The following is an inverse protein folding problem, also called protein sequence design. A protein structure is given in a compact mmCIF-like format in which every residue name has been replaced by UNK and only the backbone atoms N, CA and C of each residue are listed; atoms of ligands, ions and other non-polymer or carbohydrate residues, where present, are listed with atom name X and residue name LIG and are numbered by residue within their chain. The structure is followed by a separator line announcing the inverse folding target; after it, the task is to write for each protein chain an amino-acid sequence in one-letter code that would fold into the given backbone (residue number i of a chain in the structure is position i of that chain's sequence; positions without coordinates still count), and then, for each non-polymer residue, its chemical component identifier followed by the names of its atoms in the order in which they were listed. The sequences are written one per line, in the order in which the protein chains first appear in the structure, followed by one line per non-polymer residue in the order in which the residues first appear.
data_IF_483439099467
#
_entry.id   IF_483439099467
#
_cell.length_a   1.000
_cell.length_b   1.000
_cell.length_c   1.000
_cell.angle_alpha   90.00
_cell.angle_beta   90.00
_cell.angle_gamma   90.00
#
_symmetry.space_group_name_H-M   'P 1'
#
loop_
_entity.id
_entity.type
_entity.pdbx_description
1 polymer ?
#
# COMPACT_ATOMS: atom_id res chain seq x y z
N UNK A 1 4.18 -0.06 -6.77
CA UNK A 1 2.93 -0.01 -6.31
C UNK A 1 2.10 0.93 -5.31
N UNK A 2 3.01 0.72 -4.10
CA UNK A 2 2.16 1.58 -2.91
C UNK A 2 2.21 2.77 -2.82
N UNK A 3 3.29 3.52 -3.51
CA UNK A 3 3.33 4.98 -4.04
C UNK A 3 2.55 5.03 -5.31
N UNK A 4 2.04 4.61 -6.00
CA UNK A 4 1.14 4.76 -7.26
C UNK A 4 -0.45 4.43 -6.91
N UNK A 5 -0.50 3.25 -5.81
CA UNK A 5 -1.93 3.41 -5.12
C UNK A 5 -2.23 4.60 -4.36
N UNK A 6 -1.21 5.35 -3.53
CA UNK A 6 -1.30 6.63 -2.44
C UNK A 6 -1.23 7.71 -3.36
N UNK A 7 -0.74 7.99 -4.67
CA UNK A 7 -1.19 9.16 -5.46
C UNK A 7 -2.73 8.80 -5.95
N UNK A 8 -2.65 7.76 -6.00
CA UNK A 8 -4.05 7.57 -6.87
C UNK A 8 -5.43 8.33 -5.69
N UNK A 9 -5.24 7.14 -4.29
CA UNK A 9 -6.52 8.08 -3.69
C UNK A 9 -5.87 9.42 -3.12
N UNK A 10 -5.16 9.92 -3.03
CA UNK A 10 -4.80 11.48 -2.72
C UNK A 10 -5.14 12.33 -4.04
N UNK A 11 -5.11 12.08 -4.93
CA UNK A 11 -5.52 12.85 -6.17
C UNK A 11 -6.64 13.61 -6.25
N UNK A 12 -7.84 13.36 -5.39
CA UNK A 12 -9.21 13.78 -5.18
C UNK A 12 -9.73 13.12 -6.63
N UNK A 13 -9.53 12.53 -7.52
CA UNK A 13 -10.23 11.71 -8.50
C UNK A 13 -11.07 11.18 -8.22
N UNK A 14 -12.41 10.78 -8.56
CA UNK A 14 -13.85 9.82 -8.18
C UNK A 14 -13.11 8.74 -8.67
N UNK A 15 -13.23 8.20 -7.59
CA UNK A 15 -12.68 6.59 -8.08
C UNK A 15 -13.88 5.92 -8.52
N UNK A 16 -14.66 5.82 -8.84
CA UNK A 16 -16.00 5.53 -9.58
C UNK A 16 -15.97 6.06 -10.85
N UNK A 17 -15.32 7.20 -11.70
CA UNK A 17 -14.86 7.60 -12.54
C UNK A 17 -14.43 6.80 -13.74
N UNK A 18 -14.28 6.75 -14.82
CA UNK A 18 -14.17 6.13 -15.77
C UNK A 18 -12.90 6.67 -16.12
N UNK A 19 -11.40 6.19 -16.67
CA UNK A 19 -11.00 6.28 -17.10
C UNK A 19 -10.60 5.26 -19.10
N UNK A 20 -10.24 5.56 -19.79
CA UNK A 20 -9.87 5.12 -21.52
C UNK A 20 -8.57 4.82 -21.23
N UNK A 21 -8.16 3.80 -21.87
CA UNK A 21 -6.61 3.17 -21.69
C UNK A 21 -6.32 3.65 -23.16
N UNK A 22 -5.28 4.38 -22.87
CA UNK A 22 -4.74 5.82 -24.03
C UNK A 22 -3.45 4.85 -24.57
N UNK A 23 -3.58 5.05 -26.14
CA UNK A 23 -2.37 4.48 -27.04
C UNK A 23 -1.14 4.94 -26.95
N UNK A 24 -0.91 5.79 -25.89
CA UNK A 24 0.03 6.01 -25.28
C UNK A 24 0.80 5.37 -24.42
N UNK A 25 -0.01 4.45 -23.88
CA UNK A 25 0.56 3.27 -23.05
C UNK A 25 0.94 1.95 -24.12
N UNK A 26 0.99 1.94 -25.42
CA UNK A 26 1.05 0.72 -26.11
C UNK A 26 2.54 0.28 -26.43
N UNK A 27 3.89 1.11 -25.95
CA UNK A 27 5.03 0.41 -26.19
C UNK A 27 4.99 0.07 -24.47
N UNK A 28 4.23 0.63 -23.54
CA UNK A 28 4.77 0.31 -22.39
C UNK A 28 4.23 -0.96 -22.13
N UNK A 29 2.75 -1.25 -22.54
CA UNK A 29 2.03 -2.98 -22.34
C UNK A 29 3.16 -3.87 -22.96
N UNK A 30 3.66 -3.57 -24.51
CA UNK A 30 4.71 -4.75 -25.04
C UNK A 30 5.97 -4.92 -23.77
N UNK A 31 6.48 -3.64 -23.03
CA UNK A 31 7.41 -3.81 -22.21
C UNK A 31 6.41 -4.90 -20.90
N UNK A 32 6.34 -4.14 -20.55
CA UNK A 32 5.51 -5.27 -19.21
C UNK A 32 5.84 -6.65 -19.86
N UNK A 33 4.77 -7.10 -20.97
CA UNK A 33 4.46 -8.21 -21.51
C UNK A 33 5.94 -9.58 -21.64
N UNK A 34 6.69 -8.10 -22.17
CA UNK A 34 8.02 -8.75 -22.76
C UNK A 34 9.03 -9.06 -20.99
N UNK A 35 8.83 -8.33 -20.25
CA UNK A 35 9.30 -8.48 -18.88
C UNK A 35 8.68 -9.54 -18.06
N UNK A 36 7.56 -10.30 -18.62
CA UNK A 36 6.27 -11.45 -18.03
C UNK A 36 5.78 -10.66 -17.12
N UNK A 37 5.74 -9.32 -16.96
CA UNK A 37 5.00 -8.79 -15.95
C UNK A 37 3.36 -9.33 -15.84
N UNK A 38 2.94 -9.84 -14.59
CA UNK A 38 1.87 -9.80 -14.26
C UNK A 38 0.65 -8.38 -14.46
N UNK A 39 -0.40 -9.13 -15.34
CA UNK A 39 -1.57 -8.08 -16.30
C UNK A 39 -3.15 -8.61 -15.78
N UNK A 40 -3.57 -7.68 -15.81
CA UNK A 40 -5.20 -7.98 -16.03
C UNK A 40 -5.79 -8.16 -17.66
N UNK A 41 -4.70 -7.72 -18.40
CA UNK A 41 -4.76 -7.58 -19.92
C UNK A 41 -6.01 -6.61 -20.51
N UNK A 42 -5.33 -5.62 -19.74
CA UNK A 42 -5.84 -4.32 -20.56
C UNK A 42 -5.94 -4.00 -22.06
N UNK A 43 -6.60 -3.26 -22.90
CA UNK A 43 -6.27 -2.92 -24.24
C UNK A 43 -6.28 -1.70 -24.08
N UNK A 44 -6.17 -1.32 -25.18
CA UNK A 44 -5.99 -0.01 -25.66
C UNK A 44 -7.48 0.51 -25.78
N UNK A 45 -8.21 1.32 -25.53
CA UNK A 45 -9.13 2.30 -26.13
C UNK A 45 -10.40 0.90 -24.70
N UNK A 46 -9.67 0.61 -24.17
CA UNK A 46 -10.91 -0.11 -22.87
C UNK A 46 -11.05 0.92 -21.62
N UNK A 47 -12.03 0.93 -21.87
CA UNK A 47 -12.91 1.99 -20.69
C UNK A 47 -12.56 1.22 -19.28
N UNK A 48 -12.56 1.82 -18.37
CA UNK A 48 -12.40 1.22 -17.01
C UNK A 48 -12.54 2.37 -15.37
N UNK A 49 -13.22 1.88 -14.61
CA UNK A 49 -13.17 3.02 -13.36
C UNK A 49 -11.51 2.70 -12.84
N UNK A 50 -11.45 3.83 -12.29
CA UNK A 50 -10.50 4.08 -11.61
C UNK A 50 -10.25 2.82 -10.15
N UNK A 51 -11.16 2.80 -9.49
CA UNK A 51 -11.28 1.57 -8.56
C UNK A 51 -11.13 0.37 -8.94
N UNK A 52 -11.47 0.04 -10.19
CA UNK A 52 -11.15 -1.35 -10.52
C UNK A 52 -9.58 -1.79 -11.26
N UNK A 53 -9.11 -0.39 -11.25
CA UNK A 53 -7.73 -0.53 -11.82
C UNK A 53 -7.41 -0.41 -10.24
N UNK A 54 -7.31 0.39 -9.43
CA UNK A 54 -7.22 -0.01 -7.84
C UNK A 54 -6.61 -1.16 -7.50
N UNK A 55 -8.06 -1.92 -7.20
CA UNK A 55 -8.29 -3.40 -6.84
C UNK A 55 -7.08 -4.56 -8.01
N UNK A 56 -7.06 -4.32 -9.05
CA UNK A 56 -6.31 -5.47 -10.28
C UNK A 56 -5.05 -4.67 -9.56
N UNK A 57 -4.92 -3.57 -9.63
CA UNK A 57 -3.14 -3.50 -9.18
C UNK A 57 -2.72 -4.01 -7.45
N UNK A 58 -3.26 -3.70 -6.59
CA UNK A 58 -3.10 -4.14 -5.19
C UNK A 58 -3.55 -5.69 -5.21
N UNK A 59 -5.02 -6.58 -5.50
CA UNK A 59 -4.78 -7.56 -6.01
C UNK A 59 -3.99 -8.58 -5.90
N UNK A 60 -4.06 -8.27 -7.57
CA UNK A 60 -3.39 -9.21 -8.65
C UNK A 60 -1.50 -8.67 -8.67
N UNK A 61 -1.21 -7.21 -8.45
CA UNK A 61 -0.23 -6.61 -8.81
C UNK A 61 0.32 -6.79 -10.40
N UNK A 62 -1.25 -5.87 -10.96
CA UNK A 62 -1.07 -5.42 -12.12
C UNK A 62 -0.37 -4.50 -12.55
N UNK A 63 0.61 -4.99 -13.83
CA UNK A 63 1.29 -3.61 -14.03
C UNK A 63 0.80 -2.60 -15.36
N UNK A 64 0.00 -3.25 -15.77
CA UNK A 64 -0.75 -2.38 -16.82
C UNK A 64 -1.90 -1.35 -15.83
N UNK A 65 -2.57 -1.99 -15.36
CA UNK A 65 -3.51 -0.76 -14.37
C UNK A 65 -2.29 0.46 -13.29
N UNK A 66 -1.38 -0.37 -13.31
CA UNK A 66 -0.47 0.61 -12.74
C UNK A 66 0.03 1.49 -13.49
N UNK A 67 -0.27 1.39 -14.80
CA UNK A 67 0.57 1.92 -15.70
C UNK A 67 -0.59 2.89 -16.30
N UNK A 68 -1.74 2.54 -16.02
CA UNK A 68 -2.89 3.74 -16.78
C UNK A 68 -3.26 4.07 -15.75
N UNK A 69 -3.13 3.76 -14.37
CA UNK A 69 -3.50 5.14 -13.63
C UNK A 69 -2.40 6.11 -13.03
N UNK A 70 -1.02 5.95 -13.76
CA UNK A 70 -0.21 6.61 -13.61
C UNK A 70 0.08 7.78 -14.69
N UNK A 71 -0.48 7.12 -16.29
CA UNK A 71 -1.35 8.26 -17.30
C UNK A 71 -2.53 9.13 -16.46
N UNK A 72 -3.20 8.29 -16.04
CA UNK A 72 -4.66 9.26 -15.83
C UNK A 72 -4.28 10.31 -14.75
N UNK A 73 -3.48 9.69 -13.84
CA UNK A 73 -2.92 10.91 -12.69
C UNK A 73 -1.95 11.67 -12.86
N UNK A 74 -1.16 11.25 -13.17
CA UNK A 74 -0.25 12.03 -14.16
C UNK A 74 0.39 13.17 -15.44
N UNK A 75 -1.41 12.64 -16.14
CA UNK A 75 -0.85 13.12 -17.24
C UNK A 75 -0.41 12.31 -18.56
N UNK A 76 0.81 12.01 -17.89
CA UNK A 76 1.90 11.13 -18.74
C UNK A 76 2.80 10.37 -18.01
N UNK A 77 2.79 8.73 -18.05
CA UNK A 77 3.87 8.29 -17.00
C UNK A 77 4.81 9.07 -16.50
N UNK A 78 5.57 9.47 -17.48
CA UNK A 78 6.83 10.08 -16.76
C UNK A 78 7.00 11.20 -16.04
N UNK A 79 5.46 11.71 -15.98
CA UNK A 79 5.52 13.31 -15.15
C UNK A 79 4.83 12.52 -13.60
N UNK A 80 4.43 10.98 -14.19
CA UNK A 80 3.81 10.39 -12.88
C UNK A 80 4.90 10.34 -11.55
N UNK A 81 6.12 9.26 -12.23
CA UNK A 81 7.07 8.77 -11.68
C UNK A 81 7.29 10.28 -11.11
N UNK A 82 7.54 11.46 -11.72
CA UNK A 82 8.73 12.98 -10.87
C UNK A 82 7.30 13.41 -9.19
N UNK A 83 5.55 12.96 -9.68
CA UNK A 83 5.05 12.72 -8.43
C UNK A 83 5.54 12.01 -7.42
N UNK A 84 5.86 10.70 -7.52
CA UNK A 84 6.15 9.36 -7.27
C UNK A 84 7.18 10.11 -6.25
N UNK A 85 8.26 10.58 -7.14
CA UNK A 85 9.61 11.21 -6.31
C UNK A 85 9.32 12.39 -5.37
N UNK A 86 8.75 13.21 -6.24
CA UNK A 86 8.24 14.37 -4.99
C UNK A 86 7.66 13.66 -3.64
N UNK A 87 7.04 12.99 -4.02
CA UNK A 87 5.61 12.51 -2.78
C UNK A 87 6.61 11.47 -1.97
N UNK A 88 7.62 10.82 -2.17
CA UNK A 88 8.76 10.55 -1.34
C UNK A 88 9.51 11.39 -0.78
N UNK A 89 9.85 12.31 -1.63
CA UNK A 89 10.50 13.68 -0.56
C UNK A 89 9.67 13.88 0.39
N UNK A 90 8.45 14.42 0.20
CA UNK A 90 7.57 14.93 1.25
C UNK A 90 7.45 13.83 2.30
N UNK A 91 7.77 12.78 2.06
CA UNK A 91 7.41 11.42 3.28
C UNK A 91 9.12 11.72 4.21
N UNK A 92 10.00 12.14 3.60
CA UNK A 92 11.16 12.18 3.99
C UNK A 92 11.96 10.66 3.54
N UNK A 93 11.49 10.19 2.62
CA UNK A 93 12.18 8.86 1.98
C UNK A 93 13.71 9.37 1.04
N UNK A 94 14.63 9.56 2.22
CA UNK A 94 16.19 9.95 1.18
C UNK A 94 16.47 9.08 0.40
N UNK A 95 16.51 7.24 0.55
CA UNK A 95 17.42 6.62 -0.35
C UNK A 95 16.29 6.00 -1.05
N UNK A 96 15.55 6.56 -1.57
CA UNK A 96 13.91 6.14 -2.78
C UNK A 96 14.22 6.83 -4.13
N UNK A 97 13.79 5.95 -5.22
CA UNK A 97 14.03 6.81 -6.10
C UNK A 97 13.34 5.89 -6.81
N UNK A 98 12.22 6.46 -7.89
CA UNK A 98 10.96 5.95 -8.56
C UNK A 98 11.02 5.81 -10.19
N UNK A 99 11.46 4.91 -11.07
CA UNK A 99 11.65 4.98 -12.02
C UNK A 99 10.53 4.16 -13.15
N UNK A 100 9.20 3.66 -12.35
CA UNK A 100 8.18 3.45 -13.03
C UNK A 100 6.72 3.37 -12.15
N UNK A 101 5.84 3.23 -12.16
CA UNK A 101 4.87 3.21 -11.73
C UNK A 101 4.35 1.57 -10.69
N UNK A 102 4.73 0.35 -11.70
CA UNK A 102 4.54 -0.90 -11.50
C UNK A 102 5.83 -1.35 -10.89
N UNK A 103 6.99 -1.05 -10.48
CA UNK A 103 7.77 -1.47 -10.02
C UNK A 103 8.98 -2.97 -10.81
N UNK A 104 8.32 -2.82 -11.71
CA UNK A 104 9.07 -4.08 -12.77
C UNK A 104 10.59 -3.47 -12.80
N UNK A 105 11.11 -4.52 -12.71
CA UNK A 105 13.32 -4.05 -12.59
C UNK A 105 13.31 -3.31 -13.45
N UNK A 106 14.30 -2.46 -12.96
CA UNK A 106 15.07 -0.81 -13.49
C UNK A 106 15.84 -0.68 -12.33
N UNK A 107 17.49 -0.18 -12.42
CA UNK A 107 18.56 -0.25 -11.79
C UNK A 107 18.46 1.16 -11.21
N UNK A 108 18.03 2.02 -11.45
CA UNK A 108 17.39 3.40 -11.10
C UNK A 108 16.31 2.76 -9.85
N UNK A 109 15.27 2.12 -9.99
CA UNK A 109 14.28 1.95 -9.31
C UNK A 109 14.85 1.24 -8.17
N UNK A 110 15.32 2.44 -7.19
CA UNK A 110 15.64 1.61 -5.75
C UNK A 110 14.55 2.34 -4.25
N UNK A 111 15.19 1.89 -3.71
CA UNK A 111 14.58 2.02 -1.77
C UNK A 111 15.32 1.32 -1.08
N UNK A 112 14.46 2.16 0.26
CA UNK A 112 15.22 1.49 1.46
C UNK A 112 13.60 0.65 2.34
N UNK A 113 14.12 -0.60 3.29
CA UNK A 113 13.09 -0.49 4.34
C UNK A 113 12.19 0.53 4.89
N UNK A 114 13.04 1.51 5.73
CA UNK A 114 12.81 2.48 6.19
C UNK A 114 12.04 3.45 5.68
N UNK A 115 12.50 3.92 3.92
CA UNK A 115 11.26 4.51 3.42
C UNK A 115 9.88 3.78 3.24
N UNK A 116 10.39 2.47 2.92
CA UNK A 116 8.67 2.12 2.16
C UNK A 116 8.05 1.53 3.73
N UNK A 117 8.55 1.81 4.87
CA UNK A 117 7.77 1.58 5.93
C UNK A 117 6.93 2.85 6.05
N UNK A 118 7.57 4.13 5.61
CA UNK A 118 6.58 5.58 5.68
C UNK A 118 5.88 5.58 4.70
N UNK A 119 6.29 5.28 3.54
CA UNK A 119 5.40 4.82 2.11
C UNK A 119 3.96 4.01 2.96
N UNK A 120 4.25 3.04 3.43
CA UNK A 120 3.73 2.16 4.11
C UNK A 120 2.66 2.62 5.38
N UNK A 121 3.07 3.44 6.41
CA UNK A 121 2.55 4.09 7.27
C UNK A 121 1.51 5.53 5.95
N UNK A 122 1.68 5.89 5.09
CA UNK A 122 0.72 6.81 4.59
C UNK A 122 -0.17 6.48 4.11
N UNK A 123 0.19 5.17 3.35
CA UNK A 123 -1.10 4.39 2.94
C UNK A 123 -2.14 3.92 3.95
N UNK A 124 -1.67 3.20 5.18
CA UNK A 124 -2.88 3.11 5.81
C UNK A 124 -3.12 3.90 6.70
N UNK A 125 -2.14 5.00 6.94
CA UNK A 125 -3.63 5.96 7.14
C UNK A 125 -4.83 6.46 6.05
N UNK A 126 -4.55 6.33 5.01
CA UNK A 126 -5.84 6.50 3.98
C UNK A 126 -6.62 5.06 4.34
N UNK A 127 -7.96 5.16 4.22
CA UNK A 127 -8.64 4.26 4.78
C UNK A 127 -9.48 3.89 3.16
N UNK A 128 -9.46 4.68 2.04
CA UNK A 128 -9.72 4.11 0.84
C UNK A 128 -8.63 2.69 0.45
N UNK A 129 -7.52 3.60 1.15
CA UNK A 129 -6.60 2.50 0.17
C UNK A 129 -6.51 1.18 1.28
N UNK A 130 -6.43 1.35 2.47
CA UNK A 130 -6.59 0.31 3.71
C UNK A 130 -7.78 -0.44 3.05
N UNK A 131 -8.85 -0.30 2.39
CA UNK A 131 -10.31 -1.36 2.44
C UNK A 131 -9.51 -1.60 0.86
N UNK A 132 -8.96 -1.19 0.12
CA UNK A 132 -9.04 -1.91 -1.17
C UNK A 132 -8.10 -3.11 -0.84
N UNK A 133 -6.61 -2.31 -0.16
CA UNK A 133 -5.77 -3.19 -0.11
C UNK A 133 -5.71 -4.77 1.08
N UNK A 134 -6.88 -4.66 1.57
CA UNK A 134 -7.40 -5.64 2.83
C UNK A 134 -8.33 -6.67 1.66
N UNK A 135 -8.60 -6.50 0.63
CA UNK A 135 -9.48 -7.11 -0.36
C UNK A 135 -8.81 -8.24 -1.01
N UNK A 136 -9.61 -9.57 -0.74
CA UNK A 136 -8.56 -10.59 -0.74
C UNK A 136 -9.17 -10.98 -2.57
N UNK A 137 -10.65 -10.78 -2.76
CA UNK A 137 -10.94 -11.15 -4.04
C UNK A 137 -12.21 -10.20 -4.73
N UNK A 138 -11.96 -9.92 -6.02
CA UNK A 138 -13.00 -8.76 -6.52
C UNK A 138 -13.02 -9.09 -7.87
N UNK A 139 -14.33 -8.23 -8.14
CA UNK A 139 -15.01 -9.23 -9.18
C UNK A 139 -14.74 -7.55 -10.58
N UNK A 140 -14.11 -7.66 -11.52
CA UNK A 140 -14.11 -6.57 -12.38
C UNK A 140 -15.07 -6.65 -13.40
N UNK A 141 -15.98 -5.93 -13.58
CA UNK A 141 -17.15 -5.72 -14.72
C UNK A 141 -16.65 -5.57 -15.77
N UNK A 142 -17.61 -6.16 -16.67
CA UNK A 142 -17.57 -6.04 -18.33
C UNK A 142 -17.11 -4.35 -18.93
N UNK A 143 -16.46 -4.41 -19.56
CA UNK A 143 -16.17 -2.85 -19.69
C UNK A 143 -16.53 -3.31 -21.55
N UNK A 144 -16.06 -1.94 -22.28
CA UNK A 144 -16.34 -1.64 -23.42
C UNK A 144 -16.13 -2.66 -24.59
N UNK A 145 -14.85 -2.94 -24.03
CA UNK A 145 -13.75 -4.38 -24.78
C UNK A 145 -14.00 -5.96 -24.42
N UNK A 146 -14.61 -5.96 -23.20
CA UNK A 146 -14.97 -6.96 -22.27
C UNK A 146 -16.34 -7.14 -22.19
N UNK A 147 -17.00 -8.00 -22.82
CA UNK A 147 -18.68 -8.86 -22.43
C UNK A 147 -18.68 -8.67 -20.90
N UNK A 148 -17.77 -10.13 -20.61
CA UNK A 148 -17.70 -10.61 -19.41
C UNK A 148 -17.08 -9.94 -17.98
N UNK A 149 -17.81 -10.48 -16.72
CA UNK A 149 -16.94 -9.78 -15.54
C UNK A 149 -15.86 -10.95 -15.70
N UNK A 150 -14.91 -10.35 -14.40
CA UNK A 150 -13.76 -11.59 -14.49
C UNK A 150 -13.17 -11.51 -12.62
N UNK A 151 -13.38 -12.77 -11.98
CA UNK A 151 -12.90 -12.18 -10.52
C UNK A 151 -11.52 -12.53 -10.50
N UNK A 152 -10.95 -11.88 -9.98
CA UNK A 152 -9.54 -11.44 -9.28
C UNK A 152 -9.42 -12.09 -8.34
N UNK A 153 -8.44 -12.80 -7.64
CA UNK A 153 -7.93 -13.25 -6.37
C UNK A 153 -6.68 -13.01 -6.17
N UNK A 154 -6.12 -12.99 -4.60
CA UNK A 154 -4.87 -12.69 -4.11
C UNK A 154 -4.20 -13.76 -4.23
N UNK A 155 -3.27 -14.03 -4.96
CA UNK A 155 -1.91 -14.93 -4.73
C UNK A 155 -1.38 -15.12 -3.34
N UNK A 156 -1.78 -14.48 -2.58
CA UNK A 156 -0.71 -14.30 -1.56
C UNK A 156 -0.93 -14.77 -0.09
N UNK A 157 -0.37 -15.94 -0.09
CA UNK A 157 -1.16 -16.70 1.26
C UNK A 157 -1.07 -15.95 2.71
N UNK A 158 -0.65 -14.92 3.04
CA UNK A 158 -1.30 -14.09 4.22
C UNK A 158 -2.19 -13.73 4.36
N UNK A 159 -3.17 -13.34 3.18
CA UNK A 159 -4.16 -12.87 3.28
C UNK A 159 -5.23 -14.21 2.28
N UNK A 160 -5.35 -15.25 2.35
CA UNK A 160 -5.72 -16.07 2.34
C UNK A 160 -5.92 -17.43 3.31
N UNK A 161 -7.51 -17.07 3.81
CA UNK A 161 -8.15 -17.28 5.40
C UNK A 161 -7.47 -19.34 5.37
N UNK A 162 -7.34 -19.94 4.23
CA UNK A 162 -7.49 -21.48 4.13
C UNK A 162 -5.77 -21.52 3.82
N UNK A 163 -4.86 -21.06 3.92
CA UNK A 163 -3.92 -21.07 3.88
C UNK A 163 -3.08 -21.10 5.35
N UNK A 164 -2.27 -22.03 5.26
CA UNK A 164 -1.35 -22.45 6.82
C UNK A 164 -0.62 -21.02 7.41
N UNK A 165 -0.10 -20.08 6.34
CA UNK A 165 0.59 -19.22 6.55
C UNK A 165 -0.54 -17.97 7.05
N UNK A 166 -1.57 -17.80 6.85
CA UNK A 166 -2.85 -16.77 7.31
C UNK A 166 -2.90 -16.53 8.55
N UNK A 167 -2.79 -15.32 8.99
CA UNK A 167 -3.45 -14.76 10.47
C UNK A 167 -4.05 -13.64 10.26
N UNK A 168 -4.92 -13.70 11.37
CA UNK A 168 -6.59 -12.85 11.65
C UNK A 168 -5.64 -11.64 11.55
N UNK A 169 -4.56 -11.14 11.90
CA UNK A 169 -4.36 -10.20 12.45
C UNK A 169 -3.90 -9.50 11.28
N UNK A 170 -3.31 -10.01 10.10
CA UNK A 170 -2.57 -9.32 8.49
C UNK A 170 -4.28 -8.11 8.30
N UNK A 171 -3.88 -7.19 8.03
CA UNK A 171 -5.21 -6.19 7.50
C UNK A 171 -4.99 -6.09 5.76
N UNK A 172 -3.75 -5.31 5.19
CA UNK A 172 -3.37 -5.88 3.88
C UNK A 172 -1.72 -6.26 3.91
N UNK A 173 -1.23 -6.57 2.96
CA UNK A 173 -0.57 -7.37 2.59
C UNK A 173 0.13 -6.75 0.79
N UNK A 174 1.20 -6.20 0.66
CA UNK A 174 1.57 -6.22 -0.71
C UNK A 174 2.87 -6.72 -1.04
N UNK A 175 3.54 -8.03 -2.07
CA UNK A 175 4.32 -8.48 -1.97
C UNK A 175 5.17 -7.91 -3.20
N UNK A 176 6.21 -8.54 -3.73
CA UNK A 176 6.89 -8.09 -5.18
C UNK A 176 8.05 -8.93 -5.34
N UNK A 177 8.38 -9.38 -6.23
CA UNK A 177 9.51 -10.46 -6.54
C UNK A 177 10.27 -9.90 -7.81
N UNK A 178 11.41 -9.51 -8.16
CA UNK A 178 12.07 -10.03 -8.83
C UNK A 178 13.75 -10.77 -9.03
N UNK A 179 14.01 -11.27 -9.42
CA UNK A 179 15.57 -12.43 -9.56
C UNK A 179 16.54 -11.38 -8.80
N UNK A 180 16.64 -10.05 -9.08
CA UNK A 180 17.60 -9.13 -8.33
C UNK A 180 17.15 -9.00 -7.03
N UNK A 181 16.06 -8.17 -6.61
CA UNK A 181 15.48 -7.83 -5.51
C UNK A 181 14.76 -8.86 -4.75
N UNK A 182 14.94 -10.19 -4.67
CA UNK A 182 14.54 -11.06 -4.06
C UNK A 182 12.64 -10.55 -3.80
N UNK A 183 12.88 -11.58 -2.80
CA UNK A 183 11.32 -11.38 -2.28
C UNK A 183 11.34 -10.32 -1.63
N UNK A 184 9.79 -9.52 -1.60
CA UNK A 184 9.82 -8.70 -0.63
C UNK A 184 8.63 -8.32 -0.27
N UNK A 185 8.59 -8.16 0.62
CA UNK A 185 7.19 -7.81 1.18
C UNK A 185 6.63 -6.74 2.33
N UNK A 186 5.98 -5.77 1.85
CA UNK A 186 5.12 -4.94 2.68
C UNK A 186 3.60 -5.30 3.14
N UNK A 187 3.46 -5.59 4.58
CA UNK A 187 2.63 -5.78 5.71
C UNK A 187 2.19 -5.23 6.68
N UNK A 188 0.44 -4.87 6.66
CA UNK A 188 0.17 -4.30 7.83
C UNK A 188 -0.93 -5.34 8.82
N UNK A 189 -0.68 -5.13 9.96
CA UNK A 189 -1.46 -5.99 11.00
C UNK A 189 -1.62 -5.27 12.20
N UNK A 190 -3.23 -5.88 12.42
CA UNK A 190 -3.51 -5.27 13.54
C UNK A 190 -3.99 -6.28 14.65
N UNK A 191 -3.82 -5.74 16.32
CA UNK A 191 -4.49 -7.14 16.82
C UNK A 191 -4.52 -6.27 17.95
N UNK A 192 -5.37 -6.25 19.23
CA UNK A 192 -5.88 -5.60 20.66
C UNK A 192 -5.92 -4.65 20.56
N UNK A 193 -5.76 -3.56 19.38
CA UNK A 193 -5.85 -2.30 19.56
C UNK A 193 -4.55 -1.45 19.06
N UNK A 194 -3.49 -2.42 19.01
CA UNK A 194 -2.53 -2.33 18.30
C UNK A 194 -2.06 -2.49 16.76
N UNK A 195 -1.34 -1.24 16.23
CA UNK A 195 -0.81 -1.67 14.72
C UNK A 195 0.37 -1.35 14.55
N UNK A 196 0.81 -2.31 13.61
CA UNK A 196 2.39 -2.96 13.73
C UNK A 196 2.10 -2.65 11.57
N UNK A 197 3.40 -2.17 11.45
CA UNK A 197 3.75 -2.06 9.54
C UNK A 197 4.90 -2.53 9.88
N UNK A 198 5.06 -3.93 8.57
CA UNK A 198 6.54 -4.81 8.42
C UNK A 198 7.17 -4.63 6.94
N UNK A 199 7.92 -4.24 6.86
CA UNK A 199 8.85 -4.39 5.18
C UNK A 199 10.25 -5.39 5.39
N UNK A 200 10.15 -5.78 4.82
CA UNK A 200 11.22 -6.84 4.50
C UNK A 200 11.40 -6.99 3.08
N UNK A 201 12.86 -7.24 2.62
CA UNK A 201 13.88 -6.74 1.89
C UNK A 201 14.49 -7.81 1.09
N UNK A 202 14.43 -8.18 -0.14
CA UNK A 202 15.70 -9.40 -0.06
C UNK A 202 15.67 -10.63 0.07
N UNK A 203 14.45 -11.31 0.17
CA UNK A 203 14.46 -12.83 1.02
C UNK A 203 14.48 -13.67 0.16
N UNK A 204 15.55 -14.83 0.41
CA UNK A 204 15.51 -15.77 -1.02
C UNK A 204 14.40 -16.73 -1.20
N UNK A 205 13.97 -17.05 -0.37
CA UNK A 205 12.12 -17.81 -0.50
C UNK A 205 11.33 -17.58 0.12
N UNK A 206 10.08 -18.33 -0.36
CA UNK A 206 8.58 -17.65 0.44
C UNK A 206 8.67 -18.11 1.86
N UNK A 207 9.12 -19.19 1.99
CA UNK A 207 9.24 -19.94 3.26
C UNK A 207 9.56 -18.94 4.45
N UNK A 208 10.80 -18.30 4.03
CA UNK A 208 11.88 -17.51 4.80
C UNK A 208 11.09 -16.53 5.15
N UNK A 209 10.51 -16.16 4.01
CA UNK A 209 9.61 -14.41 3.90
C UNK A 209 8.72 -15.23 4.89
N UNK A 210 7.70 -16.11 4.71
CA UNK A 210 6.31 -15.85 5.81
C UNK A 210 6.75 -16.33 7.57
N UNK A 211 8.00 -16.93 6.98
CA UNK A 211 8.61 -17.32 8.45
C UNK A 211 9.03 -15.97 9.54
N UNK A 212 9.74 -15.18 8.77
CA UNK A 212 10.08 -13.75 8.76
C UNK A 212 8.64 -12.82 9.93
N UNK A 213 7.49 -12.71 8.99
CA UNK A 213 6.58 -12.49 9.05
C UNK A 213 5.72 -12.46 10.20
N UNK A 214 5.72 -13.69 10.35
CA UNK A 214 5.27 -14.38 11.75
C UNK A 214 5.96 -14.32 13.01
N UNK A 215 7.58 -14.17 12.92
CA UNK A 215 8.02 -13.88 14.20
C UNK A 215 8.35 -12.71 14.04
N UNK A 216 8.63 -11.72 13.56
CA UNK A 216 8.45 -10.61 13.85
C UNK A 216 7.15 -9.55 14.28
N UNK A 217 5.81 -10.18 13.53
CA UNK A 217 4.95 -9.78 13.94
C UNK A 217 4.11 -10.36 15.73
N UNK A 218 4.52 -11.48 15.62
CA UNK A 218 4.28 -12.07 17.20
C UNK A 218 5.41 -11.41 17.98
N UNK A 219 6.55 -10.98 17.18
CA UNK A 219 7.62 -10.15 18.84
C UNK A 219 6.77 -9.04 18.98
N UNK A 220 6.42 -8.62 17.99
CA UNK A 220 6.07 -6.84 17.92
C UNK A 220 4.82 -6.72 18.98
N UNK A 221 3.68 -7.83 18.97
CA UNK A 221 2.59 -7.94 19.44
C UNK A 221 2.47 -8.28 21.22
N UNK A 222 4.06 -9.05 21.21
CA UNK A 222 4.13 -9.65 22.97
C UNK A 222 5.07 -8.69 23.34
N UNK A 223 6.10 -7.69 22.54
CA UNK A 223 6.86 -6.82 23.04
C UNK A 223 6.68 -5.42 23.24
N UNK A 224 5.70 -5.21 22.59
CA UNK A 224 5.14 -3.46 22.82
C UNK A 224 3.90 -3.23 23.33
N UNK A 225 3.81 -2.70 24.19
CA UNK A 225 2.31 -2.13 25.20
C UNK A 225 1.94 -0.90 25.58
N UNK A 226 0.58 -0.55 24.84
CA UNK A 226 0.41 1.44 25.10
C UNK A 226 0.82 0.97 26.89
N UNK A 227 1.23 2.20 27.67
CA UNK A 227 1.21 2.68 28.68
C UNK A 227 0.63 3.85 29.05
N UNK A 228 -0.47 4.21 29.51
CA UNK A 228 -1.01 5.60 29.80
C UNK A 228 0.08 6.27 30.40
N UNK A 229 0.90 7.54 30.05
CA UNK A 229 1.35 8.52 30.75
C UNK A 229 1.00 9.32 32.04
N UNK A 230 -0.36 9.78 31.78
CA UNK A 230 -0.66 9.79 32.54
C UNK A 230 -2.65 9.73 32.62
N UNK A 231 -2.97 9.23 33.63
CA UNK A 231 -4.71 8.56 33.74
C UNK A 231 -5.17 10.13 34.13
N UNK A 232 -6.49 9.69 34.31
CA UNK A 232 -7.60 10.66 35.22
C UNK A 232 -7.58 10.76 36.83
N UNK A 233 -6.52 9.64 37.74
CA UNK A 233 -6.27 10.06 38.99
C UNK A 233 -5.25 10.84 39.00
N UNK A 234 -3.94 10.52 38.55
CA UNK A 234 -2.49 11.17 38.38
C UNK A 234 -2.88 12.58 38.57
N UNK A 235 -2.48 13.12 39.86
CA UNK A 235 -2.25 14.74 40.10
C UNK A 235 -0.88 15.41 39.36
N UNK A 236 -1.21 15.90 38.25
CA UNK A 236 0.44 16.35 37.29
C UNK A 236 0.50 17.35 37.87
N UNK A 237 0.17 18.98 38.45
CA UNK A 237 0.57 19.68 39.46
C UNK A 237 -0.88 20.19 40.02
N UNK A 238 -0.49 20.49 40.92
CA UNK A 238 -1.53 21.28 42.39
C UNK A 238 -0.74 23.33 41.39
N UNK A 239 -1.99 23.39 41.24
CA UNK A 239 -2.19 25.15 40.99
C UNK A 239 -2.77 25.57 42.63
N UNK A 240 -2.09 26.91 43.23
CA UNK A 240 -2.65 27.40 44.18
C UNK A 240 -3.51 28.63 43.68
N UNK A 241 -4.68 28.80 43.60
CA UNK A 241 -5.33 29.58 43.31
C UNK A 241 -5.81 30.56 44.45
N UNK A 242 -4.80 31.40 44.94
CA UNK A 242 -4.31 32.36 45.74
C UNK A 242 -5.69 33.50 45.88
N UNK A 243 -6.59 33.76 44.37
CA UNK A 243 -7.30 34.60 44.25
C UNK A 243 -9.25 34.03 44.39
N UNK A 244 -9.04 33.07 44.54
CA UNK A 244 -10.16 32.34 44.31
C UNK A 244 -11.19 32.10 45.29
N UNK A 245 -12.26 32.60 45.43
CA UNK A 245 -13.46 33.16 46.48
C UNK A 245 -13.56 31.42 47.23
N UNK A 246 -13.72 30.49 46.76
CA UNK A 246 -14.34 29.09 47.09
C UNK A 246 -14.05 28.33 47.00
N UNK A 247 -13.05 27.55 46.33
CA UNK A 247 -11.84 26.75 46.15
C UNK A 247 -10.31 27.06 45.34
N UNK A 248 -9.69 27.15 46.02
CA UNK A 248 -8.47 27.72 45.89
C UNK A 248 -7.10 26.50 45.44
N UNK A 249 -7.69 25.36 45.12
CA UNK A 249 -6.80 24.33 44.35
C UNK A 249 -7.60 23.52 42.99
N UNK A 250 -6.80 23.77 42.02
CA UNK A 250 -6.92 22.74 40.56
C UNK A 250 -6.17 21.69 40.92
N UNK A 251 -6.74 20.43 40.44
CA UNK A 251 -5.78 19.48 40.22
C UNK A 251 -5.79 19.24 38.45
N UNK A 252 -4.98 19.07 38.04
CA UNK A 252 -4.68 19.05 36.29
C UNK A 252 -3.95 17.64 36.07
#
# INVERSE_FOLDING_TARGET
KLMTALLLVESGKDLNGEVTVPTDLTQEFKDIQNANGTTIGLRIGETVRRIDLLNAMLIVSANDAASVIAYDVGGSVLDFVKQMNARAQELGCTGTNFTCAHGLFDYGNVSTAQDLAKIAAACAANQTFAQVAGTASYVLPATNLRKAERTISSSNSLMNSESTNYREYFKWVKGGFTTLAGRCIVAFAQQDGHNYGLVILGCDTPEHLFTACDDLFDWAFASFADRPLVDTKTVLTTIDLNKCRTEPVVEL
#
